data_IF_038327120813
#
_entry.id   IF_038327120813
#
_cell.length_a   1.000
_cell.length_b   1.000
_cell.length_c   1.000
_cell.angle_alpha   90.00
_cell.angle_beta   90.00
_cell.angle_gamma   90.00
#
_symmetry.space_group_name_H-M   'P 1'
#
loop_
_entity.id
_entity.type
_entity.pdbx_description
1 polymer ?
#
# COMPACT_ATOMS: atom_id res chain seq x y z
N UNK A 1 -27.16 -39.79 -4.65
CA UNK A 1 -27.29 -38.96 -6.18
C UNK A 1 -27.83 -37.97 -6.58
N UNK A 2 -27.68 -36.97 -7.06
CA UNK A 2 -27.94 -36.39 -7.91
C UNK A 2 -26.68 -35.09 -8.24
N UNK A 3 -26.05 -35.20 -9.61
CA UNK A 3 -25.45 -33.75 -10.54
C UNK A 3 -24.37 -32.74 -10.17
N UNK A 4 -23.43 -33.30 -9.96
CA UNK A 4 -21.89 -32.71 -10.38
C UNK A 4 -22.63 -31.83 -11.81
N UNK A 5 -22.76 -31.10 -11.98
CA UNK A 5 -22.62 -30.34 -13.14
C UNK A 5 -22.93 -28.36 -12.12
N UNK A 6 -21.84 -27.63 -12.95
CA UNK A 6 -20.83 -26.97 -13.74
C UNK A 6 -19.38 -26.71 -13.82
N UNK A 7 -18.67 -27.30 -14.17
CA UNK A 7 -17.57 -26.84 -15.17
C UNK A 7 -18.06 -26.33 -16.31
N UNK A 8 -18.35 -24.84 -15.89
CA UNK A 8 -18.26 -24.21 -17.31
C UNK A 8 -17.27 -23.02 -17.39
N UNK A 9 -16.49 -23.40 -18.12
CA UNK A 9 -15.76 -21.74 -18.96
C UNK A 9 -15.03 -20.95 -17.95
N UNK A 10 -14.09 -21.31 -17.33
CA UNK A 10 -12.87 -20.46 -17.33
C UNK A 10 -11.77 -20.11 -18.23
N UNK A 11 -12.47 -19.74 -19.44
CA UNK A 11 -11.52 -19.64 -20.88
C UNK A 11 -11.92 -18.33 -21.18
N UNK A 12 -10.46 -17.47 -21.29
CA UNK A 12 -10.26 -16.10 -22.37
C UNK A 12 -10.68 -14.74 -21.64
N UNK A 13 -9.85 -14.33 -21.24
CA UNK A 13 -8.86 -13.20 -20.61
C UNK A 13 -7.69 -13.52 -20.24
N UNK A 14 -6.97 -13.75 -21.42
CA UNK A 14 -5.26 -13.87 -21.48
C UNK A 14 -5.18 -12.67 -22.42
N UNK A 15 -5.37 -11.16 -22.72
CA UNK A 15 -4.91 -10.37 -23.80
C UNK A 15 -3.48 -10.12 -23.03
N UNK A 16 -2.64 -10.57 -23.54
CA UNK A 16 -1.24 -9.70 -24.15
C UNK A 16 -0.90 -7.96 -23.69
N UNK A 17 0.25 -8.60 -22.37
CA UNK A 17 0.80 -7.16 -22.06
C UNK A 17 2.17 -7.91 -22.48
N UNK A 18 2.55 -7.53 -24.03
CA UNK A 18 3.37 -7.55 -24.35
C UNK A 18 4.26 -5.97 -25.23
N UNK A 19 4.17 -5.06 -24.54
CA UNK A 19 4.86 -4.11 -25.09
C UNK A 19 5.02 -2.98 -23.99
N UNK A 20 5.71 -3.24 -22.50
CA UNK A 20 6.04 -2.68 -21.58
C UNK A 20 7.89 -2.23 -22.05
N UNK A 21 7.84 -0.73 -22.31
CA UNK A 21 8.73 -0.34 -22.96
C UNK A 21 9.91 -0.41 -21.38
N UNK A 22 11.43 -1.04 -21.54
CA UNK A 22 11.75 -1.52 -20.68
C UNK A 22 13.04 -0.01 -20.19
N UNK A 23 12.22 0.98 -20.08
CA UNK A 23 12.83 2.56 -20.49
C UNK A 23 12.27 3.16 -19.42
N UNK A 24 12.54 2.66 -18.23
CA UNK A 24 12.48 2.93 -17.14
C UNK A 24 13.66 3.25 -16.16
N UNK A 25 14.76 3.08 -16.43
CA UNK A 25 15.85 2.95 -15.52
C UNK A 25 16.34 4.65 -16.12
N UNK A 26 15.96 5.74 -15.82
CA UNK A 26 16.18 7.05 -16.23
C UNK A 26 16.22 7.66 -14.80
N UNK A 27 17.55 7.70 -14.42
CA UNK A 27 17.93 8.92 -13.40
C UNK A 27 17.03 9.03 -12.18
N UNK A 28 17.66 7.94 -10.88
CA UNK A 28 17.53 8.81 -9.94
C UNK A 28 19.27 9.10 -9.15
N UNK A 29 19.62 10.04 -9.51
CA UNK A 29 20.88 10.71 -8.77
C UNK A 29 20.90 12.10 -8.59
N UNK A 30 20.22 13.02 -7.81
CA UNK A 30 20.33 13.80 -6.84
C UNK A 30 21.02 12.97 -5.67
N UNK A 31 22.09 13.59 -5.82
CA UNK A 31 23.14 13.18 -4.17
C UNK A 31 23.36 14.37 -3.38
N UNK A 32 21.84 14.30 -2.67
CA UNK A 32 21.44 14.97 -1.59
C UNK A 32 22.21 14.74 -0.48
N UNK A 33 22.78 15.53 -0.23
CA UNK A 33 23.90 15.35 0.94
C UNK A 33 23.21 15.12 2.30
N UNK A 34 23.52 13.14 2.22
CA UNK A 34 22.51 12.34 2.89
C UNK A 34 22.65 12.08 4.58
N UNK A 35 23.68 13.22 5.24
CA UNK A 35 23.86 12.87 6.84
C UNK A 35 22.87 14.15 7.10
N UNK A 36 22.31 15.34 6.72
CA UNK A 36 21.97 16.51 7.36
C UNK A 36 20.45 16.05 6.73
N UNK A 37 20.13 15.25 5.50
CA UNK A 37 18.78 14.60 5.64
C UNK A 37 18.73 13.18 6.24
N UNK A 38 19.35 12.57 7.04
CA UNK A 38 19.09 11.64 8.26
C UNK A 38 18.84 11.85 9.43
N UNK A 39 19.56 13.00 9.81
CA UNK A 39 19.50 14.18 10.95
C UNK A 39 18.39 14.47 11.51
N UNK A 40 17.77 15.40 10.54
CA UNK A 40 16.20 16.01 10.16
C UNK A 40 15.32 14.53 10.51
N UNK A 41 15.61 13.79 9.67
CA UNK A 41 14.87 12.29 9.61
C UNK A 41 14.52 11.64 10.91
N UNK A 42 15.76 11.50 11.77
CA UNK A 42 15.55 11.28 13.02
C UNK A 42 14.93 11.95 14.06
N UNK A 43 15.06 13.11 13.91
CA UNK A 43 14.39 14.53 14.95
C UNK A 43 12.73 13.97 14.49
N UNK A 44 12.47 14.16 12.98
CA UNK A 44 11.43 14.28 12.78
C UNK A 44 10.32 12.89 13.38
N UNK A 45 11.47 11.40 13.30
CA UNK A 45 10.43 10.41 13.10
C UNK A 45 10.59 10.39 15.21
N UNK A 46 11.52 11.05 15.68
CA UNK A 46 11.50 11.23 17.62
C UNK A 46 10.00 12.05 18.11
N UNK A 47 10.40 12.86 17.57
CA UNK A 47 9.22 13.87 17.51
C UNK A 47 7.93 13.70 16.62
N UNK A 48 7.63 12.42 15.83
CA UNK A 48 6.09 12.22 15.32
C UNK A 48 5.53 12.86 14.34
N UNK A 49 6.57 13.52 14.05
CA UNK A 49 6.31 14.95 12.70
C UNK A 49 6.24 13.83 11.38
N UNK A 50 6.05 12.38 11.40
CA UNK A 50 6.52 11.71 10.37
C UNK A 50 5.17 12.48 9.04
N UNK A 51 5.83 11.71 8.35
CA UNK A 51 4.87 12.29 6.99
C UNK A 51 3.52 11.30 7.04
N UNK A 52 3.36 10.29 7.92
CA UNK A 52 2.08 9.76 8.60
C UNK A 52 1.31 10.21 9.70
N UNK A 53 0.79 11.26 9.98
CA UNK A 53 -0.48 11.69 10.20
C UNK A 53 -1.52 10.72 9.82
N UNK A 54 -1.69 9.42 10.54
CA UNK A 54 -2.81 8.54 9.97
C UNK A 54 -3.93 8.91 10.23
N UNK A 55 -4.51 9.44 11.15
CA UNK A 55 -6.13 9.59 11.74
C UNK A 55 -6.93 10.24 10.47
N UNK A 56 -6.29 11.04 9.95
CA UNK A 56 -7.08 11.80 8.96
C UNK A 56 -6.85 10.84 7.31
N UNK A 57 -5.25 10.73 7.02
CA UNK A 57 -5.58 9.88 5.90
C UNK A 57 -6.43 8.53 5.75
N UNK A 58 -6.35 7.91 6.93
CA UNK A 58 -7.43 7.06 7.17
C UNK A 58 -9.05 7.26 6.90
N UNK A 59 -9.72 8.10 7.33
CA UNK A 59 -10.42 8.61 7.18
C UNK A 59 -10.87 8.76 5.70
N UNK A 60 -10.23 9.76 4.85
CA UNK A 60 -9.92 9.93 3.78
C UNK A 60 -9.70 9.10 3.09
N UNK A 61 -9.30 7.53 2.99
CA UNK A 61 -9.33 6.42 2.38
C UNK A 61 -10.78 5.21 2.78
N UNK A 62 -11.07 5.77 3.64
CA UNK A 62 -12.13 4.79 3.99
C UNK A 62 -13.47 5.57 3.18
N UNK A 63 -13.57 6.84 2.75
CA UNK A 63 -14.52 7.65 2.66
C UNK A 63 -14.29 7.40 0.56
N UNK A 64 -12.79 7.12 0.29
CA UNK A 64 -12.65 6.11 -0.93
C UNK A 64 -12.85 5.59 -1.60
N UNK A 65 -12.76 4.56 -0.33
CA UNK A 65 -13.77 2.71 -0.46
C UNK A 65 -14.57 2.88 -0.45
N UNK A 66 -15.41 3.35 -0.25
CA UNK A 66 -16.87 3.42 -0.04
C UNK A 66 -17.50 4.06 -1.74
N UNK A 67 -16.43 5.51 -1.78
CA UNK A 67 -17.34 5.84 -3.55
C UNK A 67 -16.66 4.90 -4.16
N UNK A 68 -15.92 4.61 -4.15
CA UNK A 68 -15.61 3.67 -5.09
C UNK A 68 -15.86 2.49 -5.29
N UNK A 69 -16.67 1.44 -4.66
CA UNK A 69 -17.80 0.57 -4.29
C UNK A 69 -19.13 1.31 -4.91
N UNK A 70 -19.52 2.51 -4.73
CA UNK A 70 -20.27 3.21 -5.33
C UNK A 70 -20.64 3.39 -6.70
N UNK A 71 -19.10 3.84 -7.02
CA UNK A 71 -18.67 4.19 -8.48
C UNK A 71 -18.92 3.11 -9.47
N UNK A 72 -18.54 1.30 -8.92
CA UNK A 72 -18.15 0.26 -9.30
C UNK A 72 -19.42 -0.06 -9.30
N UNK A 73 -20.76 0.41 -8.44
CA UNK A 73 -22.12 -0.03 -8.71
C UNK A 73 -22.23 -1.84 -8.27
N UNK A 74 -20.83 -2.06 -7.30
CA UNK A 74 -21.20 -3.60 -6.60
C UNK A 74 -22.82 -3.42 -5.87
N UNK A 75 -22.99 -4.56 -5.74
CA UNK A 75 -24.30 -5.19 -5.21
C UNK A 75 -23.50 -5.73 -3.66
N UNK A 76 -24.69 -5.79 -2.64
CA UNK A 76 -24.23 -6.47 -1.42
C UNK A 76 -23.32 -7.51 -1.45
N UNK A 77 -23.20 -8.43 -1.89
CA UNK A 77 -21.87 -9.80 -2.18
C UNK A 77 -20.61 -9.22 -2.45
N UNK A 78 -20.63 -8.35 -3.45
CA UNK A 78 -19.52 -8.01 -3.79
C UNK A 78 -18.83 -7.11 -3.53
N UNK A 79 -20.26 -6.05 -2.59
CA UNK A 79 -19.62 -4.87 -1.42
C UNK A 79 -18.67 -5.86 -0.09
N UNK A 80 -19.37 -6.88 0.37
CA UNK A 80 -18.78 -7.49 1.50
C UNK A 80 -17.35 -8.15 1.04
N UNK A 81 -17.06 -8.76 -0.26
CA UNK A 81 -15.93 -8.95 -0.84
C UNK A 81 -14.95 -8.03 -0.75
N UNK A 82 -15.07 -6.45 -0.94
CA UNK A 82 -14.37 -5.26 -1.21
C UNK A 82 -14.03 -4.82 0.26
N UNK A 83 -14.99 -5.12 1.11
CA UNK A 83 -14.62 -4.74 2.67
C UNK A 83 -12.90 -5.08 2.93
N UNK A 84 -13.87 -6.80 2.68
CA UNK A 84 -12.50 -8.07 3.42
C UNK A 84 -11.17 -7.52 2.52
N UNK A 85 -11.25 -6.89 1.04
CA UNK A 85 -9.82 -6.83 0.37
C UNK A 85 -9.65 -5.47 1.08
N UNK A 86 -10.27 -4.46 1.46
CA UNK A 86 -9.89 -3.52 2.18
C UNK A 86 -9.07 -3.61 3.56
N UNK A 87 -9.71 -4.70 4.08
CA UNK A 87 -9.07 -4.83 5.75
C UNK A 87 -7.79 -5.37 5.44
N UNK A 88 -7.76 -6.52 4.66
CA UNK A 88 -6.75 -7.06 4.25
C UNK A 88 -5.46 -6.19 3.98
N UNK A 89 -5.71 -5.13 3.37
CA UNK A 89 -4.75 -3.88 3.03
C UNK A 89 -4.29 -3.20 3.95
N UNK A 90 -5.38 -2.57 4.76
CA UNK A 90 -4.86 -2.13 5.93
C UNK A 90 -4.24 -2.52 7.02
N UNK A 91 -4.59 -4.15 6.83
CA UNK A 91 -3.64 -4.98 7.45
C UNK A 91 -2.09 -4.94 7.84
N UNK A 92 -1.93 -5.56 5.70
CA UNK A 92 -0.09 -5.20 5.66
C UNK A 92 -0.17 -3.89 5.56
N UNK A 93 -1.19 -2.68 5.72
CA UNK A 93 -0.11 -1.64 5.46
C UNK A 93 0.39 -1.29 6.92
N UNK A 94 -0.26 -2.06 8.05
CA UNK A 94 -0.14 -1.21 9.30
C UNK A 94 1.35 -2.14 9.59
N UNK A 95 1.39 -3.72 9.36
CA UNK A 95 2.73 -4.40 9.42
C UNK A 95 3.98 -3.89 8.48
N UNK A 96 3.72 -3.23 7.86
CA UNK A 96 4.82 -2.29 7.01
C UNK A 96 5.35 -1.53 7.80
N UNK A 97 4.24 -0.66 8.51
CA UNK A 97 4.33 0.81 9.27
C UNK A 97 5.28 0.23 10.05
N UNK A 98 4.98 -0.37 11.06
CA UNK A 98 5.90 -1.41 12.45
C UNK A 98 6.99 -1.53 11.52
N UNK A 99 7.11 -2.25 10.59
CA UNK A 99 8.65 -2.78 10.24
C UNK A 99 8.97 -2.03 10.16
N UNK A 100 8.72 -0.65 9.13
CA UNK A 100 9.52 0.40 8.85
C UNK A 100 9.88 1.53 10.25
N UNK A 101 9.02 1.58 11.28
CA UNK A 101 9.50 1.88 12.27
C UNK A 101 10.52 1.10 13.25
N UNK A 102 10.35 0.01 13.19
CA UNK A 102 11.79 -0.77 13.78
C UNK A 102 12.83 -0.01 12.83
N UNK A 103 13.26 -0.09 11.53
CA UNK A 103 13.45 -0.16 11.02
C UNK A 103 14.29 1.40 10.94
N UNK A 104 13.65 2.27 11.08
CA UNK A 104 13.62 3.62 11.28
C UNK A 104 14.52 4.14 12.93
N UNK A 105 14.11 2.98 14.04
CA UNK A 105 14.84 3.45 15.10
C UNK A 105 16.13 2.55 15.14
N UNK A 106 15.78 1.37 15.03
CA UNK A 106 17.42 0.97 14.07
C UNK A 106 18.91 1.86 13.95
N UNK A 107 18.28 2.37 12.89
CA UNK A 107 18.59 3.92 12.02
C UNK A 107 19.34 4.72 12.49
N UNK A 108 18.57 5.18 13.76
CA UNK A 108 18.70 6.49 14.32
C UNK A 108 19.47 5.90 15.55
N UNK A 109 19.40 4.72 16.14
CA UNK A 109 20.11 4.34 17.40
C UNK A 109 21.41 3.90 17.02
N UNK A 110 21.59 3.98 15.55
CA UNK A 110 22.80 3.29 14.99
C UNK A 110 24.00 5.01 14.77
N UNK A 111 23.28 6.12 14.86
CA UNK A 111 23.86 7.66 15.17
C UNK A 111 24.42 8.04 16.18
N UNK A 112 23.56 7.34 17.42
CA UNK A 112 23.93 8.17 18.88
C UNK A 112 25.16 7.62 19.24
N UNK A 113 25.76 6.26 18.89
CA UNK A 113 26.87 5.30 19.23
C UNK A 113 28.17 5.85 18.34
#
# INVERSE_FOLDING_TARGET
MKTRRSILAASALAALIVSAPLAFAGKHGMNHDSRWDRQAMCENFRDGKAPFNMAERRAEMAKRNAEMADRLKLNEEQREIWREIQQERQQKNMERMEQWREKMQRRCDRQGN
#
